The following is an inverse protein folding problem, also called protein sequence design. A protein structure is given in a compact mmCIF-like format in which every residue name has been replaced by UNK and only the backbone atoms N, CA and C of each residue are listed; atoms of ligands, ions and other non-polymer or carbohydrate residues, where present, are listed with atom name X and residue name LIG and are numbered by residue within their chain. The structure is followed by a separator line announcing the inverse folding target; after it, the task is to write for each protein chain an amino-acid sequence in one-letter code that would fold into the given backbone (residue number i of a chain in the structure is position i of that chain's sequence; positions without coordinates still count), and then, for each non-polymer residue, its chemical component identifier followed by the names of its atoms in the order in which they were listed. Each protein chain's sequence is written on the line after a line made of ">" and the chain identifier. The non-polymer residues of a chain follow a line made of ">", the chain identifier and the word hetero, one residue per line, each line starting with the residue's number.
data_IF_001367412006
#
_entry.id   IF_001367412006
#
_cell.length_a   1.000
_cell.length_b   1.000
_cell.length_c   1.000
_cell.angle_alpha   90.00
_cell.angle_beta   90.00
_cell.angle_gamma   90.00
#
_symmetry.space_group_name_H-M   'P 1'
#
loop_
_entity.id
_entity.type
_entity.pdbx_description
1 polymer ?
#
# COMPACT_ATOMS: atom_id res chain seq x y z
N UNK A 1 47.22 47.42 38.03
CA UNK A 1 46.16 47.62 37.17
C UNK A 1 46.26 46.13 36.10
N UNK A 2 45.07 45.83 36.91
CA UNK A 2 44.23 44.25 36.02
C UNK A 2 43.58 44.53 35.04
N UNK A 3 44.09 43.80 34.01
CA UNK A 3 43.23 43.42 32.67
C UNK A 3 42.40 42.36 33.67
N UNK A 4 41.19 42.05 33.60
CA UNK A 4 40.29 40.43 33.21
C UNK A 4 39.86 40.69 32.01
N UNK A 5 40.77 39.73 31.06
CA UNK A 5 40.38 39.14 29.97
C UNK A 5 38.65 38.80 30.13
N UNK A 6 37.24 38.79 29.72
CA UNK A 6 36.25 38.04 29.57
C UNK A 6 36.32 37.21 28.55
N UNK A 7 36.35 36.02 28.72
CA UNK A 7 36.31 35.05 27.26
C UNK A 7 34.99 34.75 27.45
N UNK A 8 34.27 35.28 26.10
CA UNK A 8 32.76 34.90 25.97
C UNK A 8 32.41 33.83 24.90
N UNK A 9 32.71 32.43 25.71
CA UNK A 9 32.22 31.07 24.97
C UNK A 9 30.94 31.17 24.73
N UNK A 10 30.86 30.87 23.22
CA UNK A 10 29.55 31.11 22.62
C UNK A 10 28.99 29.45 22.44
N UNK A 11 27.89 28.93 22.93
CA UNK A 11 27.88 28.14 22.95
C UNK A 11 26.76 27.70 22.11
N UNK A 12 27.04 27.21 20.27
CA UNK A 12 25.99 27.08 19.34
C UNK A 12 25.70 25.74 19.58
N UNK A 13 24.29 25.86 19.68
CA UNK A 13 23.49 24.73 20.06
C UNK A 13 22.75 24.17 18.42
N UNK A 14 23.92 23.14 18.27
CA UNK A 14 22.97 22.50 16.78
C UNK A 14 21.65 21.42 17.27
N UNK A 15 20.53 22.68 17.23
CA UNK A 15 19.14 22.27 17.16
C UNK A 15 19.34 20.71 15.59
N UNK A 16 19.75 20.03 16.00
CA UNK A 16 19.43 18.91 15.31
C UNK A 16 17.82 18.65 14.77
N UNK A 17 17.16 19.32 14.10
CA UNK A 17 15.50 19.26 13.68
C UNK A 17 15.67 17.92 12.88
N UNK A 18 14.87 17.40 13.52
CA UNK A 18 14.63 15.73 13.13
C UNK A 18 13.77 15.90 11.86
N UNK A 19 13.58 16.34 10.60
CA UNK A 19 12.41 16.11 9.44
C UNK A 19 11.92 14.82 9.69
N UNK A 20 10.72 15.55 10.26
CA UNK A 20 10.11 13.98 10.40
C UNK A 20 9.22 14.00 9.04
N UNK A 21 9.62 13.05 8.62
CA UNK A 21 8.48 13.04 7.05
C UNK A 21 7.14 13.01 7.18
N UNK A 22 6.86 13.89 6.70
CA UNK A 22 5.40 13.55 7.05
C UNK A 22 4.49 12.77 6.13
N UNK A 23 3.84 12.49 6.65
CA UNK A 23 2.62 10.55 6.53
C UNK A 23 1.88 11.50 5.21
N UNK A 24 1.83 10.97 3.72
CA UNK A 24 0.95 11.36 3.14
C UNK A 24 -0.17 11.52 3.29
N UNK A 25 -1.15 12.51 2.91
CA UNK A 25 -2.47 12.74 2.96
C UNK A 25 -3.22 11.33 2.02
N UNK A 26 -4.92 11.22 2.13
CA UNK A 26 -5.29 10.27 1.48
C UNK A 26 -5.51 8.62 1.96
N UNK A 27 -6.44 7.82 1.41
CA UNK A 27 -6.61 6.34 2.14
C UNK A 27 -6.99 5.65 1.56
N UNK A 28 -6.97 4.49 1.74
CA UNK A 28 -7.37 3.04 0.64
C UNK A 28 -8.37 2.66 1.35
N UNK A 29 -9.62 2.14 0.84
CA UNK A 29 -10.52 1.14 1.30
C UNK A 29 -10.58 0.09 0.19
N UNK A 30 -10.38 -1.36 0.95
CA UNK A 30 -10.71 -2.79 0.28
C UNK A 30 -11.78 -3.17 0.74
N UNK A 31 -12.14 -4.17 -0.41
CA UNK A 31 -13.41 -5.06 -0.03
C UNK A 31 -13.05 -6.22 -0.96
N UNK A 32 -12.72 -7.38 -0.11
CA UNK A 32 -11.93 -8.72 -0.11
C UNK A 32 -13.29 -9.65 -0.49
N UNK A 33 -12.91 -10.23 -1.69
CA UNK A 33 -14.32 -11.04 -2.19
C UNK A 33 -13.91 -12.05 -2.56
N UNK A 34 -14.29 -13.26 -3.13
CA UNK A 34 -14.67 -14.13 -3.80
C UNK A 34 -15.36 -14.20 -4.99
N UNK A 35 -15.09 -14.06 -6.35
CA UNK A 35 -15.49 -14.14 -7.54
C UNK A 35 -15.56 -15.52 -8.12
N UNK A 36 -16.66 -16.27 -8.41
CA UNK A 36 -16.51 -17.53 -9.03
C UNK A 36 -16.35 -17.34 -10.82
N UNK A 37 -16.66 -16.01 -11.48
CA UNK A 37 -16.07 -15.81 -12.70
C UNK A 37 -15.50 -14.08 -12.62
N UNK A 38 -14.15 -13.98 -12.33
CA UNK A 38 -13.38 -12.51 -12.08
C UNK A 38 -13.77 -11.83 -13.10
N UNK A 39 -13.79 -12.20 -14.32
CA UNK A 39 -13.66 -11.69 -15.46
C UNK A 39 -15.21 -10.94 -15.76
N UNK A 40 -16.29 -11.98 -15.46
CA UNK A 40 -17.72 -11.04 -15.66
C UNK A 40 -17.95 -9.89 -14.33
N UNK A 41 -17.44 -10.83 -13.56
CA UNK A 41 -17.51 -9.44 -12.30
C UNK A 41 -16.50 -8.27 -12.66
N UNK A 42 -15.86 -8.28 -13.04
CA UNK A 42 -14.90 -6.67 -13.39
C UNK A 42 -15.29 -6.19 -14.13
N UNK A 43 -15.70 -6.74 -15.38
CA UNK A 43 -16.40 -6.06 -16.89
C UNK A 43 -18.09 -5.32 -16.15
N UNK A 44 -18.54 -6.48 -14.75
CA UNK A 44 -19.56 -5.78 -14.50
C UNK A 44 -19.41 -4.34 -13.92
N UNK A 45 -18.31 -4.07 -13.33
CA UNK A 45 -18.02 -3.46 -12.35
C UNK A 45 -17.60 -1.70 -13.56
N UNK A 46 -16.93 -2.40 -14.08
CA UNK A 46 -16.39 -1.59 -15.62
C UNK A 46 -17.64 -1.09 -16.14
N UNK A 47 -18.67 -1.26 -16.48
CA UNK A 47 -19.88 -1.07 -16.75
C UNK A 47 -20.69 -0.51 -15.73
N UNK A 48 -21.06 -0.52 -14.92
CA UNK A 48 -21.45 0.46 -13.94
C UNK A 48 -20.49 1.64 -12.87
N UNK A 49 -20.23 2.13 -13.27
CA UNK A 49 -18.86 3.31 -12.85
C UNK A 49 -20.02 3.78 -11.83
N UNK A 50 -21.41 4.03 -11.96
CA UNK A 50 -21.72 4.95 -10.90
C UNK A 50 -21.62 4.64 -9.01
N UNK A 51 -21.70 3.51 -9.15
CA UNK A 51 -21.26 2.82 -7.48
C UNK A 51 -20.21 3.67 -6.55
N UNK A 52 -18.89 3.69 -7.78
CA UNK A 52 -17.81 3.85 -7.55
C UNK A 52 -18.14 5.51 -7.17
N UNK A 53 -19.32 6.55 -8.30
CA UNK A 53 -18.91 7.53 -8.33
C UNK A 53 -20.01 8.15 -6.12
N UNK A 54 -20.69 7.19 -6.28
CA UNK A 54 -21.97 7.18 -5.32
C UNK A 54 -21.11 7.25 -3.88
N UNK A 55 -20.23 6.23 -3.80
CA UNK A 55 -18.90 6.58 -2.41
C UNK A 55 -18.24 7.34 -2.73
N UNK A 56 -18.05 8.45 -3.52
CA UNK A 56 -17.22 9.45 -3.80
C UNK A 56 -15.66 9.10 -3.82
N UNK A 57 -15.56 8.22 -4.63
CA UNK A 57 -14.27 7.55 -4.89
C UNK A 57 -13.53 8.25 -5.74
N UNK A 58 -12.15 8.37 -5.69
CA UNK A 58 -11.39 9.52 -6.67
C UNK A 58 -10.51 8.26 -7.48
N UNK A 59 -10.44 7.02 -7.35
CA UNK A 59 -10.11 6.28 -8.26
C UNK A 59 -10.70 4.80 -7.82
N UNK A 60 -11.15 4.03 -8.51
CA UNK A 60 -11.25 2.66 -8.10
C UNK A 60 -10.15 1.88 -8.90
N UNK A 61 -9.81 0.43 -8.52
CA UNK A 61 -9.47 -0.90 -9.39
C UNK A 61 -9.52 -2.30 -8.32
N UNK A 62 -8.84 -2.77 -8.56
CA UNK A 62 -9.25 -4.40 -8.55
C UNK A 62 -7.84 -4.96 -8.31
N UNK A 63 -7.67 -5.86 -7.90
CA UNK A 63 -6.60 -7.10 -8.05
C UNK A 63 -6.82 -8.12 -7.82
N UNK A 64 -6.65 -9.06 -8.60
CA UNK A 64 -6.95 -10.18 -8.80
C UNK A 64 -5.41 -11.13 -8.07
N UNK A 65 -5.41 -11.75 -7.20
CA UNK A 65 -4.91 -13.01 -6.65
C UNK A 65 -4.50 -13.65 -7.53
N UNK A 66 -2.76 -14.28 -7.82
CA UNK A 66 -2.40 -15.02 -8.95
C UNK A 66 -1.71 -16.26 -8.50
N UNK A 67 -1.05 -15.94 -6.96
CA UNK A 67 -0.26 -16.97 -6.22
C UNK A 67 -0.18 -16.23 -4.63
N UNK A 68 -0.51 -17.60 -3.90
CA UNK A 68 -0.81 -17.29 -2.38
C UNK A 68 -2.27 -17.23 -1.97
N UNK A 69 -3.13 -17.74 -2.93
CA UNK A 69 -4.46 -17.06 -2.87
C UNK A 69 -5.04 -18.18 -1.42
N UNK A 70 -6.09 -17.81 -0.91
CA UNK A 70 -6.40 -18.65 0.20
C UNK A 70 -7.61 -19.37 0.00
N UNK A 71 -7.99 -19.08 -1.73
CA UNK A 71 -9.31 -19.61 -1.93
C UNK A 71 -9.63 -19.40 -3.99
N UNK A 72 -10.05 -20.29 -4.25
CA UNK A 72 -10.06 -19.58 -5.82
C UNK A 72 -11.24 -18.51 -6.05
N UNK A 73 -10.71 -17.48 -6.79
CA UNK A 73 -11.76 -16.14 -7.35
C UNK A 73 -11.05 -15.29 -6.29
N UNK A 74 -10.33 -15.83 -5.55
CA UNK A 74 -9.81 -14.37 -4.56
C UNK A 74 -9.21 -13.33 -5.20
N UNK A 75 -9.77 -12.28 -4.81
CA UNK A 75 -9.48 -10.58 -5.00
C UNK A 75 -10.15 -10.20 -4.43
N UNK A 76 -9.22 -8.45 -4.87
CA UNK A 76 -10.17 -7.67 -3.71
C UNK A 76 -10.37 -6.11 -4.61
N UNK A 77 -11.33 -5.13 -4.25
CA UNK A 77 -11.80 -4.01 -5.10
C UNK A 77 -11.37 -3.28 -4.18
N UNK A 78 -10.35 -1.90 -4.60
CA UNK A 78 -10.01 -1.00 -3.37
C UNK A 78 -10.65 0.50 -4.08
N UNK A 79 -10.59 1.12 -3.31
CA UNK A 79 -10.95 2.48 -3.43
C UNK A 79 -9.88 3.70 -3.37
N UNK A 80 -9.22 4.63 -3.68
CA UNK A 80 -8.69 5.72 -3.24
C UNK A 80 -9.58 6.67 -3.18
N UNK A 81 -9.26 7.68 -2.02
CA UNK A 81 -9.62 9.06 -1.41
C UNK A 81 -8.71 10.34 -0.77
N UNK A 82 -9.19 10.86 -0.78
CA UNK A 82 -8.32 11.89 -0.49
C UNK A 82 -7.78 12.11 0.81
N UNK A 83 -8.60 12.05 1.76
CA UNK A 83 -8.46 11.59 3.37
C UNK A 83 -8.87 10.45 3.96
N UNK A 84 -8.91 9.95 5.27
CA UNK A 84 -9.64 9.00 6.42
C UNK A 84 -10.88 9.54 6.61
N UNK A 85 -10.81 11.13 6.59
CA UNK A 85 -12.61 11.74 6.60
C UNK A 85 -13.38 11.10 5.96
N UNK A 86 -12.79 11.39 4.22
CA UNK A 86 -13.67 10.88 3.08
C UNK A 86 -13.65 9.29 3.25
N UNK A 87 -12.74 8.31 2.95
CA UNK A 87 -13.03 7.16 2.87
C UNK A 87 -13.89 6.22 4.47
N UNK A 88 -13.51 7.26 5.71
CA UNK A 88 -14.75 6.67 6.73
C UNK A 88 -15.91 7.00 6.58
N UNK A 89 -16.33 8.56 6.18
CA UNK A 89 -17.78 8.47 5.75
C UNK A 89 -18.40 7.54 4.74
N UNK A 90 -17.64 7.19 3.48
CA UNK A 90 -18.12 6.30 2.94
C UNK A 90 -18.86 5.24 3.53
N UNK A 91 -18.46 4.73 4.45
CA UNK A 91 -18.46 3.46 5.21
C UNK A 91 -19.80 3.76 6.18
N UNK A 92 -20.18 5.00 6.47
CA UNK A 92 -21.64 5.36 6.68
C UNK A 92 -22.58 5.25 5.72
N UNK A 93 -22.09 5.41 4.39
CA UNK A 93 -22.67 5.57 3.12
C UNK A 93 -23.24 4.01 2.64
N UNK A 94 -22.26 3.15 2.84
CA UNK A 94 -21.99 2.20 1.75
C UNK A 94 -21.68 0.69 2.83
N UNK A 95 -22.90 -0.23 3.11
CA UNK A 95 -22.78 -1.38 3.47
C UNK A 95 -22.56 -2.59 2.47
N UNK A 96 -21.75 -3.51 2.38
CA UNK A 96 -21.18 -4.33 1.52
C UNK A 96 -21.96 -5.50 2.08
N UNK A 97 -22.22 -6.02 3.33
CA UNK A 97 -23.59 -6.71 3.32
C UNK A 97 -24.74 -6.80 2.43
N UNK A 98 -24.89 -5.51 2.12
CA UNK A 98 -26.65 -5.17 1.72
C UNK A 98 -26.16 -5.25 0.27
N UNK A 99 -25.47 -5.32 -0.84
CA UNK A 99 -25.17 -5.01 -1.76
C UNK A 99 -26.04 -5.21 -3.10
N UNK A 100 -26.41 -4.16 -3.88
CA UNK A 100 -27.39 -4.59 -4.73
C UNK A 100 -27.50 -6.31 -5.36
N UNK A 101 -28.76 -6.53 -5.82
CA UNK A 101 -28.78 -8.14 -5.97
C UNK A 101 -27.75 -8.74 -7.35
N UNK A 102 -27.65 -7.70 -8.48
CA UNK A 102 -26.65 -7.64 -8.96
C UNK A 102 -25.12 -8.58 -8.61
N UNK A 103 -24.56 -7.61 -7.55
CA UNK A 103 -23.27 -7.56 -7.31
C UNK A 103 -23.43 -8.66 -6.12
N UNK A 104 -24.85 -9.37 -5.40
CA UNK A 104 -24.54 -10.58 -4.64
C UNK A 104 -24.47 -11.65 -5.76
N UNK A 105 -24.94 -12.10 -7.01
CA UNK A 105 -24.64 -13.03 -7.48
C UNK A 105 -23.61 -13.07 -8.09
N UNK A 106 -22.58 -12.11 -8.03
CA UNK A 106 -21.37 -12.11 -9.00
C UNK A 106 -20.05 -12.25 -7.79
N UNK A 107 -20.42 -12.69 -6.68
CA UNK A 107 -19.44 -12.55 -5.53
C UNK A 107 -19.92 -13.03 -4.48
N UNK A 108 -19.11 -13.13 -3.36
CA UNK A 108 -18.86 -13.41 -1.93
C UNK A 108 -18.23 -12.52 -1.27
N UNK A 109 -18.52 -11.64 -0.31
CA UNK A 109 -17.76 -11.04 0.71
C UNK A 109 -17.14 -11.73 1.87
N UNK A 110 -16.11 -11.34 1.61
CA UNK A 110 -15.09 -12.14 3.10
C UNK A 110 -14.54 -10.91 3.82
N UNK A 111 -14.43 -9.49 3.58
CA UNK A 111 -14.32 -8.78 4.66
C UNK A 111 -13.62 -7.62 3.82
N UNK A 112 -13.59 -6.20 5.25
CA UNK A 112 -13.42 -5.43 4.03
C UNK A 112 -12.17 -4.39 5.35
N UNK A 113 -11.40 -3.52 4.64
CA UNK A 113 -10.44 -3.26 5.02
C UNK A 113 -10.64 -1.29 4.97
N UNK A 114 -9.68 -0.67 5.77
CA UNK A 114 -9.27 0.84 5.44
C UNK A 114 -7.78 1.00 6.07
N UNK A 115 -7.21 1.78 4.75
CA UNK A 115 -5.55 1.34 5.42
C UNK A 115 -5.30 3.19 5.31
N UNK A 116 -4.08 3.64 5.36
CA UNK A 116 -3.41 4.40 5.57
C UNK A 116 -2.25 4.31 5.14
N UNK A 117 -1.53 5.14 3.84
CA UNK A 117 -0.49 5.49 3.52
C UNK A 117 0.64 5.86 4.08
N UNK A 118 1.63 5.13 4.50
CA UNK A 118 3.22 6.21 5.24
C UNK A 118 4.01 6.48 4.44
N UNK A 119 4.06 6.33 2.70
CA UNK A 119 4.95 7.15 1.81
C UNK A 119 4.07 7.59 0.70
N UNK A 120 4.80 8.32 -0.11
CA UNK A 120 4.10 8.77 -1.09
C UNK A 120 4.57 7.96 -2.47
N UNK A 121 3.60 7.30 -2.68
CA UNK A 121 3.71 6.56 -4.31
C UNK A 121 2.53 6.72 -5.02
N UNK A 122 3.02 6.59 -6.35
CA UNK A 122 2.28 6.63 -7.32
C UNK A 122 1.45 5.63 -8.06
N UNK A 123 -0.35 5.90 -7.86
CA UNK A 123 -1.24 4.79 -7.76
C UNK A 123 -1.26 4.81 -9.44
N UNK A 124 -0.21 3.48 -9.99
CA UNK A 124 -0.44 3.30 -10.95
C UNK A 124 -0.36 1.57 -11.06
N UNK A 125 -1.44 0.62 -11.06
CA UNK A 125 -1.31 -0.65 -10.66
C UNK A 125 -1.21 -1.22 -11.84
N UNK A 126 -0.21 -2.61 -11.32
CA UNK A 126 0.38 -3.11 -12.41
C UNK A 126 0.09 -4.94 -11.61
N UNK A 127 1.26 -5.44 -11.82
CA UNK A 127 2.14 -6.86 -11.40
C UNK A 127 2.40 -6.53 -9.92
N UNK A 128 1.73 -7.03 -8.84
CA UNK A 128 1.94 -6.26 -7.34
C UNK A 128 2.62 -7.56 -6.83
N UNK A 129 3.47 -7.55 -5.92
CA UNK A 129 3.58 -8.42 -4.76
C UNK A 129 3.15 -7.82 -3.39
N UNK A 130 2.58 -8.51 -2.57
CA UNK A 130 2.07 -7.97 -1.70
C UNK A 130 2.38 -8.86 0.14
N UNK A 131 2.91 -8.34 0.61
CA UNK A 131 3.14 -8.65 2.06
C UNK A 131 2.43 -8.42 3.40
N UNK A 132 1.94 -8.98 3.60
CA UNK A 132 1.39 -8.43 5.04
C UNK A 132 2.06 -8.93 6.43
N UNK A 133 2.71 -7.92 7.00
CA UNK A 133 3.70 -7.63 7.77
C UNK A 133 3.55 -7.12 9.24
N UNK A 134 4.00 -7.66 10.25
CA UNK A 134 3.79 -6.78 12.01
C UNK A 134 5.02 -6.26 11.71
N UNK A 135 5.24 -5.17 11.83
CA UNK A 135 5.96 -4.25 12.10
C UNK A 135 6.44 -3.82 13.66
N UNK A 136 7.84 -3.50 14.46
CA UNK A 136 7.98 -3.50 15.41
C UNK A 136 8.47 -1.96 15.22
N UNK A 137 8.73 -1.25 14.11
CA UNK A 137 8.85 0.43 13.93
C UNK A 137 8.59 0.85 12.38
N UNK A 138 7.47 0.99 12.26
CA UNK A 138 6.53 0.99 11.14
C UNK A 138 7.86 2.38 10.19
N UNK A 139 7.50 3.46 10.99
CA UNK A 139 8.63 4.35 10.49
C UNK A 139 10.18 3.91 9.83
N UNK A 140 10.37 3.53 10.88
CA UNK A 140 12.12 3.19 10.36
C UNK A 140 12.02 2.24 8.87
N UNK A 141 10.66 0.96 9.11
CA UNK A 141 10.56 0.33 8.12
C UNK A 141 10.07 1.20 7.05
N UNK A 142 9.58 2.24 7.10
CA UNK A 142 8.64 2.85 5.64
C UNK A 142 9.99 3.99 5.12
N UNK A 143 10.54 4.73 5.98
CA UNK A 143 12.19 5.15 5.63
C UNK A 143 13.16 4.02 4.67
N UNK A 144 13.17 3.43 5.31
CA UNK A 144 13.64 1.90 4.45
C UNK A 144 13.08 1.52 3.45
N UNK A 145 12.04 1.51 3.19
CA UNK A 145 11.58 0.90 2.08
C UNK A 145 11.49 2.44 0.58
N UNK A 146 12.17 3.22 1.38
CA UNK A 146 11.70 4.72 0.00
C UNK A 146 13.33 4.81 -0.35
N UNK A 147 14.25 4.28 0.89
CA UNK A 147 15.82 4.20 0.33
C UNK A 147 15.91 3.15 -0.70
N UNK A 148 15.23 1.42 -0.83
CA UNK A 148 15.37 0.82 -1.54
C UNK A 148 14.56 0.93 -2.79
N UNK A 149 13.05 1.86 -2.64
CA UNK A 149 13.32 1.81 -4.22
C UNK A 149 13.92 3.13 -4.75
N UNK A 150 14.68 4.40 -4.05
CA UNK A 150 15.63 5.09 -4.88
C UNK A 150 17.01 3.91 -4.94
N UNK A 151 16.93 3.14 -5.12
CA UNK A 151 17.97 2.36 -4.89
C UNK A 151 17.64 1.36 -5.90
N UNK A 152 16.97 0.91 -5.90
CA UNK A 152 16.59 0.02 -7.09
C UNK A 152 16.11 0.89 -9.15
N UNK A 153 15.60 2.13 -8.57
CA UNK A 153 15.40 2.71 -9.72
C UNK A 153 17.00 3.79 -10.02
N UNK A 154 17.67 3.65 -9.56
CA UNK A 154 19.23 3.91 -9.47
C UNK A 154 20.14 2.71 -10.27
N UNK A 155 19.68 1.90 -9.86
CA UNK A 155 19.92 0.58 -11.16
C UNK A 155 19.25 0.47 -12.16
N UNK A 156 18.46 0.89 -12.51
CA UNK A 156 17.92 1.38 -13.94
C UNK A 156 16.84 0.07 -14.06
N UNK A 157 16.17 -0.13 -12.76
CA UNK A 157 14.46 -0.36 -12.57
C UNK A 157 13.39 0.42 -12.46
N UNK A 158 12.11 0.20 -12.81
CA UNK A 158 11.14 0.68 -12.46
C UNK A 158 10.75 -0.28 -11.39
N UNK A 159 10.36 1.08 -10.01
CA UNK A 159 9.42 -0.04 -9.47
C UNK A 159 8.68 0.70 -8.37
N UNK A 160 7.56 0.50 -8.38
CA UNK A 160 6.94 1.69 -7.18
C UNK A 160 6.53 0.84 -5.88
N UNK A 161 6.97 1.43 -4.58
CA UNK A 161 6.94 0.76 -3.36
C UNK A 161 5.86 1.32 -2.59
N UNK A 162 4.81 0.98 -1.94
CA UNK A 162 3.41 1.87 -0.63
C UNK A 162 3.81 0.58 0.24
N UNK A 163 3.77 1.19 1.24
CA UNK A 163 3.11 0.70 2.56
C UNK A 163 2.53 1.65 3.41
N UNK A 164 1.38 1.09 3.82
CA UNK A 164 0.32 1.19 4.26
C UNK A 164 -0.13 0.44 5.83
N UNK A 165 -0.52 1.51 6.72
CA UNK A 165 -0.89 0.94 8.02
C UNK A 165 -2.46 0.85 8.11
N UNK A 166 -3.20 -0.22 8.61
CA UNK A 166 -4.15 -0.58 9.00
C UNK A 166 -4.94 0.06 9.69
N UNK A 167 -6.36 1.16 9.31
CA UNK A 167 -6.73 1.97 10.31
C UNK A 167 -8.08 0.67 10.63
N UNK A 168 -8.45 -0.08 9.97
CA UNK A 168 -9.80 -1.09 10.38
C UNK A 168 -9.90 -2.36 9.59
N UNK A 169 -10.12 -3.05 9.91
CA UNK A 169 -10.19 -4.70 9.00
C UNK A 169 -10.20 -5.91 9.51
N UNK A 170 -10.58 -6.04 11.26
CA UNK A 170 -10.84 -7.09 11.90
C UNK A 170 -10.05 -7.97 12.22
N UNK A 171 -10.04 -9.44 12.51
CA UNK A 171 -8.69 -9.97 12.73
C UNK A 171 -8.03 -10.28 11.26
N UNK A 172 -8.47 -10.11 9.82
CA UNK A 172 -7.47 -10.29 8.99
C UNK A 172 -6.26 -9.07 8.71
N UNK A 173 -6.61 -8.36 9.30
CA UNK A 173 -5.60 -6.84 8.82
C UNK A 173 -5.36 -5.82 10.43
N UNK A 174 -5.70 -6.26 11.34
CA UNK A 174 -5.40 -5.80 12.68
C UNK A 174 -3.80 -6.05 12.79
N UNK A 175 -2.90 -4.89 13.08
CA UNK A 175 -1.47 -5.00 13.56
C UNK A 175 -0.72 -5.33 12.13
N UNK A 176 -1.37 -5.76 10.98
CA UNK A 176 -0.99 -5.82 9.75
C UNK A 176 -0.54 -4.67 8.83
N UNK A 177 0.32 -4.52 8.60
CA UNK A 177 0.85 -3.23 7.64
C UNK A 177 0.94 -4.31 6.18
N UNK A 178 0.28 -3.39 4.82
CA UNK A 178 0.78 -3.55 3.81
C UNK A 178 1.92 -3.03 3.36
N UNK A 179 2.78 -3.83 2.71
CA UNK A 179 3.93 -3.42 1.79
C UNK A 179 3.73 -4.20 0.49
N UNK A 180 3.39 -3.42 -0.61
CA UNK A 180 3.35 -3.88 -1.85
C UNK A 180 4.62 -2.97 -2.62
N UNK A 181 5.40 -3.87 -3.50
CA UNK A 181 6.27 -3.66 -4.58
C UNK A 181 5.12 -4.24 -6.16
N UNK A 182 5.26 -2.54 -6.72
CA UNK A 182 4.65 -2.36 -7.86
C UNK A 182 5.40 -2.38 -9.45
N UNK A 183 4.79 -2.93 -10.17
CA UNK A 183 5.50 -3.54 -11.44
C UNK A 183 4.50 -3.24 -12.54
N UNK A 184 5.14 -2.82 -13.81
CA UNK A 184 4.46 -2.46 -14.68
C UNK A 184 3.74 -4.10 -15.58
N UNK A 185 4.98 -5.01 -14.95
CA UNK A 185 4.93 -6.46 -15.50
C UNK A 185 5.35 -7.55 -14.69
N UNK A 186 5.49 -8.61 -14.83
CA UNK A 186 5.82 -9.88 -14.11
C UNK A 186 7.06 -9.84 -14.50
N UNK A 187 7.27 -9.73 -15.71
CA UNK A 187 8.90 -9.54 -16.12
C UNK A 187 9.80 -8.62 -15.87
N UNK A 188 9.27 -7.50 -15.49
CA UNK A 188 9.81 -6.42 -14.78
C UNK A 188 10.17 -7.04 -13.35
N UNK A 189 9.02 -7.71 -12.75
CA UNK A 189 9.45 -7.71 -11.54
C UNK A 189 10.17 -9.11 -11.06
N UNK A 190 10.34 -9.91 -12.32
CA UNK A 190 11.32 -11.14 -12.52
C UNK A 190 12.62 -10.52 -12.14
N UNK A 191 13.05 -9.45 -13.12
CA UNK A 191 14.33 -9.12 -13.61
C UNK A 191 15.01 -8.26 -12.13
N UNK A 192 14.16 -7.45 -11.58
CA UNK A 192 14.34 -7.51 -10.05
C UNK A 192 14.81 -8.06 -9.09
N UNK A 193 13.78 -9.46 -9.09
CA UNK A 193 14.08 -10.09 -8.20
C UNK A 193 15.75 -11.11 -8.63
N UNK A 194 15.91 -11.04 -9.82
CA UNK A 194 17.04 -11.83 -10.68
C UNK A 194 18.32 -11.42 -9.62
N UNK A 195 18.50 -9.95 -9.72
CA UNK A 195 18.99 -8.92 -9.63
C UNK A 195 19.18 -8.85 -8.35
N UNK A 196 18.25 -8.99 -7.19
CA UNK A 196 18.03 -8.86 -5.84
C UNK A 196 19.17 -10.42 -5.55
N UNK A 197 18.58 -11.18 -6.17
CA UNK A 197 19.44 -12.82 -5.82
C UNK A 197 21.02 -13.13 -5.96
N UNK A 198 21.13 -11.87 -6.89
CA UNK A 198 22.28 -11.79 -7.82
C UNK A 198 23.31 -10.84 -6.54
N UNK A 199 22.86 -11.06 -5.79
CA UNK A 199 23.53 -9.76 -4.72
C UNK A 199 23.56 -8.12 -5.29
N UNK A 200 22.77 -7.71 -5.92
CA UNK A 200 22.68 -6.09 -6.64
C UNK A 200 22.43 -5.22 -5.48
N UNK A 201 23.29 -4.19 -5.33
CA UNK A 201 23.70 -3.30 -4.32
C UNK A 201 22.28 -2.85 -3.33
N UNK A 202 21.40 -2.95 -3.72
CA UNK A 202 19.65 -2.71 -2.89
C UNK A 202 19.36 -3.91 -2.25
N UNK A 203 20.12 -4.81 -2.55
CA UNK A 203 19.80 -5.86 -1.48
C UNK A 203 19.68 -6.05 -0.18
N UNK A 204 21.43 -5.47 0.02
CA UNK A 204 21.57 -5.12 1.38
C UNK A 204 20.32 -4.11 2.13
N UNK A 205 19.82 -3.46 1.50
CA UNK A 205 18.72 -2.20 2.13
C UNK A 205 17.35 -3.18 2.62
N UNK A 206 16.85 -4.63 1.80
CA UNK A 206 15.81 -4.86 1.81
C UNK A 206 16.41 -5.98 3.19
N UNK A 207 17.70 -6.55 3.37
CA UNK A 207 17.80 -7.41 4.06
C UNK A 207 17.76 -6.64 5.47
N UNK A 208 18.48 -5.35 5.65
CA UNK A 208 18.78 -4.45 7.03
C UNK A 208 17.11 -3.95 7.30
N UNK A 209 16.13 -4.15 6.36
CA UNK A 209 14.84 -3.30 6.69
C UNK A 209 14.21 -4.92 7.71
N UNK A 210 14.50 -6.07 7.62
CA UNK A 210 13.88 -7.29 8.56
C UNK A 210 14.31 -7.20 9.82
N UNK A 211 15.23 -6.14 10.16
CA UNK A 211 15.07 -5.79 11.69
C UNK A 211 13.54 -4.90 11.68
N UNK A 212 13.17 -4.50 11.33
CA UNK A 212 11.72 -3.78 11.19
C UNK A 212 10.86 -4.81 11.76
N UNK A 213 10.84 -6.13 10.94
CA UNK A 213 9.78 -6.93 10.46
C UNK A 213 10.13 -8.35 11.64
N UNK A 214 8.99 -7.89 12.36
CA UNK A 214 8.54 -8.88 13.13
C UNK A 214 7.89 -10.12 13.01
N UNK A 215 7.34 -10.25 11.69
CA UNK A 215 6.16 -11.67 10.97
C UNK A 215 5.91 -11.22 9.73
N UNK A 216 6.47 -12.06 8.67
CA UNK A 216 5.67 -12.16 7.67
C UNK A 216 4.67 -13.42 7.47
N UNK A 217 3.15 -12.49 7.52
CA UNK A 217 2.01 -13.23 7.99
C UNK A 217 1.67 -13.94 6.83
N UNK A 218 1.56 -13.20 5.42
CA UNK A 218 1.36 -14.27 4.03
C UNK A 218 1.73 -13.00 2.72
N UNK A 219 2.02 -13.73 2.33
CA UNK A 219 2.80 -13.25 0.50
C UNK A 219 1.86 -13.69 -0.77
N UNK A 220 1.38 -12.38 -1.58
CA UNK A 220 0.63 -12.99 -2.72
C UNK A 220 1.49 -12.33 -3.79
N UNK A 221 0.99 -12.97 -5.15
CA UNK A 221 1.69 -11.77 -6.28
C UNK A 221 -0.37 -11.56 -6.84
N UNK A 222 -0.28 -10.43 -7.56
CA UNK A 222 -1.73 -9.97 -7.34
C UNK A 222 -1.23 -9.63 -9.09
N UNK A 223 -2.46 -9.51 -9.84
CA UNK A 223 -2.26 -8.52 -11.18
C UNK A 223 -3.52 -7.17 -10.46
N UNK A 224 -3.20 -6.45 -11.05
CA UNK A 224 -3.81 -4.96 -10.30
C UNK A 224 -4.45 -3.85 -11.53
N UNK A 225 -5.52 -3.77 -11.93
CA UNK A 225 -6.22 -2.64 -12.80
C UNK A 225 -6.76 -1.42 -12.27
N UNK A 226 -7.18 -0.24 -12.95
CA UNK A 226 -8.03 0.67 -12.73
C UNK A 226 -9.34 0.39 -13.22
N UNK A 227 -10.07 0.23 -12.81
CA UNK A 227 -11.61 0.33 -12.98
C UNK A 227 -12.51 1.63 -13.42
N UNK A 228 -11.97 2.87 -12.51
CA UNK A 228 -12.89 3.68 -12.50
C UNK A 228 -11.84 5.12 -12.23
N UNK A 229 -11.92 6.35 -12.70
CA UNK A 229 -11.68 7.76 -12.16
C UNK A 229 -12.51 8.72 -12.30
N UNK A 230 -12.80 9.05 -11.41
CA UNK A 230 -13.55 10.43 -11.47
C UNK A 230 -13.18 11.71 -12.12
N UNK A 231 -14.44 11.79 -12.63
CA UNK A 231 -13.85 13.14 -13.62
C UNK A 231 -13.85 14.82 -13.29
#
# INVERSE_FOLDING_TARGET
>A
MNHLKFTFTILISLVLSSLAMAVPEGAITTLTVQADDINKYVQYMKKNPETFKAIGSDVAGVCVTRAGNNYPGEMFVWNAFPSLEKALGMIEAYDPANPAPAFDRLRSVKYAAVFKPLKEFDLEPGFERLWRIKLNDEMAFTNKMTELETAIRAAGNKVNLAVFAPVGGGVHETGMHHFRAIFKSGSEAGKVLDQFYAGASFSSIWIEAQQYVDEIVSETIEVCEVIYTAK
#
